data_IF_820142156924
#
_entry.id   IF_820142156924
#
_cell.length_a   1.000
_cell.length_b   1.000
_cell.length_c   1.000
_cell.angle_alpha   90.00
_cell.angle_beta   90.00
_cell.angle_gamma   90.00
#
_symmetry.space_group_name_H-M   'P 1'
#
loop_
_entity.id
_entity.type
_entity.pdbx_description
1 polymer ?
#
# COMPACT_ATOMS: atom_id res chain seq x y z
N UNK A 1 -11.86 -8.96 22.12
CA UNK A 1 -9.86 -8.54 21.83
C UNK A 1 -9.58 -7.77 23.08
N UNK A 2 -8.76 -8.73 23.67
CA UNK A 2 -8.48 -8.15 25.08
C UNK A 2 -7.45 -6.74 24.38
N UNK A 3 -7.34 -5.56 24.46
CA UNK A 3 -6.97 -4.27 24.21
C UNK A 3 -5.94 -4.36 25.45
N UNK A 4 -4.90 -4.57 25.17
CA UNK A 4 -3.20 -4.45 25.67
C UNK A 4 -3.28 -2.84 26.15
N UNK A 5 -3.74 -2.35 26.83
CA UNK A 5 -3.54 -0.88 27.15
C UNK A 5 -1.68 -0.66 27.94
N UNK A 6 -1.16 0.10 27.55
CA UNK A 6 0.12 0.47 27.82
C UNK A 6 0.25 1.99 28.35
N UNK A 7 0.14 2.00 29.06
CA UNK A 7 0.73 3.61 30.28
C UNK A 7 2.13 4.75 30.11
N UNK A 8 2.60 5.52 30.20
CA UNK A 8 3.88 5.81 29.60
C UNK A 8 3.18 7.51 29.90
N UNK A 9 4.33 7.73 30.97
CA UNK A 9 4.45 9.28 31.42
C UNK A 9 5.30 9.92 30.10
N UNK A 10 5.01 11.12 29.60
CA UNK A 10 5.63 11.88 28.97
C UNK A 10 6.68 13.14 29.26
N UNK A 11 7.71 12.81 29.56
CA UNK A 11 9.19 13.58 29.90
C UNK A 11 8.30 15.19 29.56
N UNK A 12 9.65 15.59 30.59
CA UNK A 12 9.64 17.54 30.45
C UNK A 12 9.78 18.01 28.74
N UNK A 13 10.39 17.11 27.89
CA UNK A 13 10.73 17.15 27.04
C UNK A 13 9.57 16.14 25.45
N UNK A 14 8.24 16.13 26.22
CA UNK A 14 7.24 15.25 25.40
C UNK A 14 7.69 14.16 24.62
N UNK A 15 9.14 13.30 25.29
CA UNK A 15 9.57 12.33 24.84
C UNK A 15 8.21 10.63 25.51
N UNK A 16 8.26 10.30 24.50
CA UNK A 16 7.27 8.70 25.36
C UNK A 16 8.68 7.69 24.95
N UNK A 17 8.55 6.60 25.83
CA UNK A 17 9.44 5.68 25.82
C UNK A 17 8.89 4.05 25.16
N UNK A 18 8.86 3.80 23.90
CA UNK A 18 8.51 2.68 22.91
C UNK A 18 8.81 1.49 23.90
N UNK A 19 8.14 0.60 24.31
CA UNK A 19 8.42 -0.33 25.59
C UNK A 19 9.29 -1.71 24.34
N UNK A 20 10.16 -2.09 24.86
CA UNK A 20 11.14 -2.73 24.40
C UNK A 20 10.47 -4.06 23.64
N UNK A 21 9.62 -4.68 23.83
CA UNK A 21 8.26 -5.36 23.44
C UNK A 21 7.79 -5.04 21.31
N UNK A 22 7.20 -3.94 21.34
CA UNK A 22 6.97 -3.43 20.54
C UNK A 22 7.97 -2.89 19.71
N UNK A 23 9.45 -3.00 19.97
CA UNK A 23 10.31 -2.21 19.14
C UNK A 23 10.68 -3.82 18.43
N UNK A 24 11.09 -4.69 19.54
CA UNK A 24 11.13 -5.76 18.81
C UNK A 24 10.02 -6.30 17.47
N UNK A 25 8.72 -6.13 17.92
CA UNK A 25 8.25 -6.51 16.57
C UNK A 25 7.71 -5.59 15.29
N UNK A 26 8.17 -4.00 15.77
CA UNK A 26 8.12 -3.39 14.73
C UNK A 26 9.77 -3.49 13.55
N UNK A 27 10.60 -3.27 14.13
CA UNK A 27 11.94 -3.47 14.18
C UNK A 27 12.83 -4.68 13.56
N UNK A 28 12.09 -6.37 14.39
CA UNK A 28 12.57 -7.31 14.19
C UNK A 28 14.18 -7.68 15.26
N UNK A 29 14.47 -6.24 15.88
CA UNK A 29 15.67 -6.35 15.98
C UNK A 29 15.99 -6.13 17.81
N UNK A 30 16.57 -5.90 18.93
CA UNK A 30 17.04 -5.59 20.01
C UNK A 30 17.04 -4.11 19.95
N UNK A 31 18.09 -3.93 19.60
CA UNK A 31 18.81 -2.78 18.95
C UNK A 31 17.47 -1.66 18.33
N UNK A 32 17.03 0.02 18.56
CA UNK A 32 15.83 0.32 17.61
C UNK A 32 16.77 1.72 17.25
N UNK A 33 17.18 1.96 17.95
CA UNK A 33 18.54 3.13 18.14
C UNK A 33 18.78 3.63 16.83
N UNK A 34 18.29 4.80 16.40
CA UNK A 34 18.48 5.46 15.01
C UNK A 34 17.64 4.95 14.32
N UNK A 35 16.38 3.70 14.10
CA UNK A 35 15.43 3.62 13.44
C UNK A 35 14.46 4.80 13.60
N UNK A 36 14.30 5.26 12.23
CA UNK A 36 13.23 6.39 12.21
C UNK A 36 11.65 6.07 12.24
N UNK A 37 10.65 6.87 12.72
CA UNK A 37 9.23 6.98 12.90
C UNK A 37 8.63 7.98 12.35
N UNK A 38 7.13 7.31 11.67
CA UNK A 38 6.51 8.56 11.66
C UNK A 38 5.53 8.83 12.41
N UNK A 39 4.75 9.97 12.52
CA UNK A 39 3.63 10.32 13.50
C UNK A 39 2.72 10.91 12.77
N UNK A 40 1.85 10.58 13.30
CA UNK A 40 0.57 10.78 12.50
C UNK A 40 -0.60 11.46 13.42
N UNK A 41 -1.56 12.26 13.35
CA UNK A 41 -2.35 13.14 14.19
C UNK A 41 -3.64 13.07 13.64
N UNK A 42 -4.52 12.05 13.60
CA UNK A 42 -5.74 11.93 13.51
C UNK A 42 -7.00 12.94 13.36
N UNK A 43 -7.69 13.12 13.17
CA UNK A 43 -9.25 13.87 13.01
C UNK A 43 -9.84 14.13 14.77
N UNK A 44 -9.59 12.84 15.33
CA UNK A 44 -10.09 12.29 16.14
C UNK A 44 -9.23 12.62 17.94
N UNK A 45 -7.73 13.22 17.42
CA UNK A 45 -6.55 13.58 18.16
C UNK A 45 -5.86 12.46 18.62
N UNK A 46 -6.20 11.28 17.95
CA UNK A 46 -4.89 10.08 18.10
C UNK A 46 -4.12 10.04 17.60
N UNK A 47 -2.63 9.75 18.37
CA UNK A 47 -1.46 9.78 17.09
C UNK A 47 -1.40 8.41 17.13
N UNK A 48 -0.61 8.19 15.80
CA UNK A 48 -0.69 6.86 15.31
C UNK A 48 0.95 6.86 14.92
N UNK A 49 2.05 5.97 15.23
CA UNK A 49 3.21 5.93 15.57
C UNK A 49 3.55 5.05 14.19
N UNK A 50 4.15 4.79 12.93
CA UNK A 50 4.54 3.92 12.24
C UNK A 50 6.21 3.77 11.35
N UNK A 51 6.53 3.01 11.53
CA UNK A 51 7.98 2.80 11.08
C UNK A 51 8.24 3.65 9.75
N UNK A 52 8.97 5.04 9.91
CA UNK A 52 9.69 5.74 8.62
C UNK A 52 10.02 4.53 7.75
N UNK A 53 9.28 4.67 6.19
CA UNK A 53 10.19 3.97 5.22
C UNK A 53 10.42 4.84 4.27
N UNK A 54 11.83 4.95 3.98
CA UNK A 54 12.77 5.86 2.73
C UNK A 54 12.63 5.34 1.23
N UNK A 55 11.64 4.34 0.85
CA UNK A 55 10.85 4.02 -0.28
C UNK A 55 9.57 3.48 -0.17
N UNK A 56 8.61 4.19 -0.63
CA UNK A 56 7.30 3.26 -0.61
C UNK A 56 7.39 1.53 -1.21
N UNK A 57 6.52 1.47 -0.20
CA UNK A 57 6.43 -0.05 -0.38
C UNK A 57 6.49 -0.86 -1.71
N UNK A 58 7.01 -1.24 -2.38
CA UNK A 58 6.93 -1.84 -3.63
C UNK A 58 5.44 -2.75 -3.85
N UNK A 59 5.30 -3.11 -2.88
CA UNK A 59 3.48 -3.68 -3.23
C UNK A 59 2.77 -2.63 -3.29
N UNK A 60 2.66 -1.52 -2.41
CA UNK A 60 1.95 -0.44 -2.30
C UNK A 60 2.02 0.47 -4.02
N UNK A 61 3.18 0.51 -4.37
CA UNK A 61 3.23 0.84 -5.63
C UNK A 61 2.80 -0.16 -7.18
N UNK A 62 2.60 -1.32 -6.76
CA UNK A 62 2.69 -2.38 -7.61
C UNK A 62 0.98 -2.68 -7.80
N UNK A 63 0.27 -2.33 -6.05
CA UNK A 63 -1.41 -1.72 -5.90
C UNK A 63 -1.63 -1.06 -6.85
N UNK A 64 -1.21 0.46 -6.53
CA UNK A 64 -1.47 1.57 -7.59
C UNK A 64 -1.39 1.45 -8.40
N UNK A 65 -0.30 0.84 -9.39
CA UNK A 65 -0.04 0.38 -10.91
C UNK A 65 -1.41 -0.23 -11.34
N UNK A 66 -1.86 -1.59 -10.47
CA UNK A 66 -2.93 -2.29 -10.71
C UNK A 66 -4.19 -1.08 -10.65
N UNK A 67 -4.46 -0.35 -9.95
CA UNK A 67 -5.42 0.20 -10.09
C UNK A 67 -5.64 1.41 -11.13
N UNK A 68 -4.43 1.48 -11.88
CA UNK A 68 -4.23 2.81 -13.10
C UNK A 68 -4.46 1.36 -14.11
N UNK A 69 -4.28 0.36 -14.08
CA UNK A 69 -4.47 -0.48 -15.19
C UNK A 69 -5.92 -0.98 -14.80
N UNK A 70 -6.96 -0.63 -14.20
CA UNK A 70 -8.13 -0.76 -14.30
C UNK A 70 -8.84 0.25 -14.53
N UNK A 71 -8.31 1.15 -14.18
CA UNK A 71 -8.86 2.77 -15.22
C UNK A 71 -8.78 2.65 -16.68
N UNK A 72 -7.45 2.53 -17.02
CA UNK A 72 -7.44 2.08 -18.38
C UNK A 72 -8.29 0.87 -19.11
N UNK A 73 -8.62 -0.51 -18.47
CA UNK A 73 -9.84 -1.54 -18.77
C UNK A 73 -10.88 -0.76 -18.95
N UNK A 74 -11.03 0.15 -17.94
CA UNK A 74 -12.71 0.51 -17.66
C UNK A 74 -12.76 1.26 -19.17
N UNK A 75 -11.95 2.26 -19.75
CA UNK A 75 -11.37 3.55 -20.39
C UNK A 75 -11.61 2.42 -22.09
N UNK A 76 -11.17 1.49 -22.63
CA UNK A 76 -10.88 0.99 -23.54
C UNK A 76 -12.47 -0.25 -23.82
N UNK A 77 -12.92 -0.33 -22.96
CA UNK A 77 -14.01 -1.16 -22.19
C UNK A 77 -15.13 -0.68 -22.77
N UNK A 78 -15.36 0.91 -22.16
CA UNK A 78 -16.22 1.71 -22.97
C UNK A 78 -16.22 2.21 -24.42
N UNK A 79 -14.96 2.23 -24.94
CA UNK A 79 -14.39 2.84 -26.41
C UNK A 79 -15.09 1.98 -27.30
N UNK A 80 -14.73 0.11 -26.75
CA UNK A 80 -15.28 -1.00 -27.81
C UNK A 80 -17.03 -0.57 -28.00
N UNK A 81 -17.68 -0.05 -26.53
CA UNK A 81 -19.20 -0.08 -26.34
C UNK A 81 -19.36 0.85 -27.31
N UNK A 82 -18.99 1.79 -28.04
CA UNK A 82 -19.85 2.73 -28.78
C UNK A 82 -19.50 2.80 -30.27
N UNK A 83 -19.83 1.13 -30.88
CA UNK A 83 -19.46 0.90 -32.16
C UNK A 83 -18.67 1.93 -33.10
N UNK A 84 -17.09 1.87 -33.16
CA UNK A 84 -16.55 1.94 -34.05
C UNK A 84 -15.99 1.01 -35.08
N UNK A 85 -15.05 1.60 -36.20
CA UNK A 85 -14.58 0.96 -37.42
C UNK A 85 -13.99 -0.46 -37.08
N UNK A 86 -14.40 -1.68 -37.74
CA UNK A 86 -14.48 -2.60 -37.44
C UNK A 86 -12.61 -2.99 -36.88
N UNK A 87 -11.47 -2.68 -37.62
CA UNK A 87 -10.21 -2.66 -37.48
C UNK A 87 -9.64 -2.13 -36.32
N UNK A 88 -10.06 -1.04 -35.81
CA UNK A 88 -9.89 -0.46 -34.24
C UNK A 88 -9.85 -0.87 -33.38
N UNK A 89 -11.24 -1.32 -33.81
CA UNK A 89 -11.84 -2.62 -31.90
C UNK A 89 -10.96 -3.28 -32.00
N UNK A 90 -10.01 -4.54 -33.46
CA UNK A 90 -9.37 -5.24 -33.33
C UNK A 90 -8.11 -4.88 -32.70
N UNK A 91 -7.42 -3.74 -32.45
CA UNK A 91 -6.38 -3.28 -32.17
C UNK A 91 -6.93 -3.04 -30.29
N UNK A 92 -7.96 -2.51 -30.06
CA UNK A 92 -8.17 -2.11 -29.00
C UNK A 92 -8.95 -3.40 -28.05
N UNK A 93 -9.00 -4.08 -28.58
CA UNK A 93 -9.01 -5.60 -28.15
C UNK A 93 -8.15 -6.28 -28.24
N UNK A 94 -6.74 -6.47 -28.52
CA UNK A 94 -5.53 -6.91 -28.56
C UNK A 94 -4.76 -5.96 -27.35
N UNK A 95 -4.99 -4.68 -27.66
CA UNK A 95 -4.44 -3.54 -26.39
C UNK A 95 -5.17 -4.20 -25.27
N UNK A 96 -6.39 -4.35 -24.77
CA UNK A 96 -7.05 -5.15 -23.60
C UNK A 96 -6.66 -6.30 -23.23
N UNK A 97 -6.54 -7.27 -23.73
CA UNK A 97 -6.00 -8.63 -23.42
C UNK A 97 -4.86 -8.72 -22.85
N UNK A 98 -3.55 -8.03 -23.84
CA UNK A 98 -2.31 -7.56 -23.17
C UNK A 98 -2.44 -7.03 -22.21
N UNK A 99 -3.21 -6.24 -21.80
CA UNK A 99 -3.39 -5.38 -20.10
C UNK A 99 -4.07 -6.14 -19.34
N UNK A 100 -5.05 -6.39 -19.65
CA UNK A 100 -5.51 -7.41 -18.54
C UNK A 100 -4.57 -8.78 -18.21
N UNK A 101 -3.63 -9.59 -19.28
CA UNK A 101 -2.86 -10.15 -18.97
C UNK A 101 -1.88 -9.86 -18.15
N UNK A 102 -1.34 -8.53 -18.12
CA UNK A 102 -0.25 -7.86 -17.23
C UNK A 102 -0.85 -7.76 -15.82
N UNK A 103 -2.03 -7.03 -15.93
CA UNK A 103 -2.63 -7.43 -14.57
C UNK A 103 -2.83 -8.58 -13.68
N UNK A 104 -3.52 -9.12 -14.71
CA UNK A 104 -3.25 -10.79 -13.61
C UNK A 104 -2.07 -11.48 -13.28
N UNK A 105 -0.77 -11.28 -13.77
CA UNK A 105 0.01 -11.51 -13.59
C UNK A 105 0.86 -10.83 -12.32
N UNK A 106 0.54 -9.56 -12.33
CA UNK A 106 1.02 -8.71 -11.10
C UNK A 106 0.11 -8.91 -9.62
N UNK A 107 -0.79 -9.33 -10.14
CA UNK A 107 -2.13 -9.88 -8.73
C UNK A 107 -1.68 -11.71 -8.33
N UNK A 108 -1.12 -12.22 -9.37
CA UNK A 108 -0.67 -13.48 -8.81
C UNK A 108 0.63 -13.32 -8.06
N UNK A 109 1.94 -12.17 -8.44
CA UNK A 109 2.76 -12.15 -7.54
C UNK A 109 2.58 -11.56 -6.19
N UNK A 110 1.77 -10.61 -6.18
CA UNK A 110 1.28 -10.03 -5.21
C UNK A 110 0.51 -11.14 -4.09
N UNK A 111 0.19 -12.22 -4.17
CA UNK A 111 -0.76 -13.66 -3.53
C UNK A 111 0.15 -14.46 -2.82
N UNK A 112 1.18 -14.54 -4.23
CA UNK A 112 2.34 -15.82 -3.45
C UNK A 112 3.02 -16.07 -2.65
N UNK A 113 3.11 -14.70 -1.88
CA UNK A 113 3.68 -14.44 0.05
C UNK A 113 3.02 -14.55 1.07
N UNK A 114 1.68 -14.89 0.98
CA UNK A 114 0.76 -14.85 2.14
C UNK A 114 1.37 -16.03 2.96
#
# INVERSE_FOLDING_TARGET
MNKVVFVREIDDLGRIVIPREYRNRLFGEHNSEGKKMEIFLEKDGSLTLRPYKTEPDIREKVTEYINELDTEIMRITNDLLKENNSDDNAKLEARLDTIVDVKNDLLSRLSERE
#
